data_IF_570626626470
#
_entry.id   IF_570626626470
#
_cell.length_a   1.000
_cell.length_b   1.000
_cell.length_c   1.000
_cell.angle_alpha   90.00
_cell.angle_beta   90.00
_cell.angle_gamma   90.00
#
_symmetry.space_group_name_H-M   'P 1'
#
loop_
_entity.id
_entity.type
_entity.pdbx_description
1 polymer ?
#
# COMPACT_ATOMS: atom_id res chain seq x y z
N UNK A 1 -50.51 -3.46 -33.81
CA UNK A 1 -48.82 -3.47 -33.83
C UNK A 1 -48.83 -3.37 -32.63
N UNK A 2 -48.54 -4.50 -31.97
CA UNK A 2 -48.04 -4.30 -30.03
C UNK A 2 -45.78 -3.88 -30.35
N UNK A 3 -45.75 -3.42 -30.24
CA UNK A 3 -43.93 -3.29 -29.94
C UNK A 3 -43.62 -4.08 -29.12
N UNK A 4 -42.83 -5.21 -29.24
CA UNK A 4 -42.48 -6.46 -27.80
C UNK A 4 -40.92 -5.80 -27.16
N UNK A 5 -41.04 -5.00 -26.46
CA UNK A 5 -39.30 -4.48 -26.09
C UNK A 5 -38.89 -5.57 -25.37
N UNK A 6 -37.68 -5.95 -25.90
CA UNK A 6 -37.21 -7.40 -25.50
C UNK A 6 -36.18 -6.59 -24.45
N UNK A 7 -36.30 -6.67 -23.18
CA UNK A 7 -35.30 -6.40 -22.48
C UNK A 7 -34.06 -7.18 -22.72
N UNK A 8 -32.78 -6.60 -22.76
CA UNK A 8 -31.36 -7.96 -22.69
C UNK A 8 -31.33 -8.13 -21.58
N UNK A 9 -31.06 -9.48 -20.99
CA UNK A 9 -31.14 -10.23 -20.10
C UNK A 9 -29.66 -10.37 -19.83
N UNK A 10 -29.43 -8.95 -18.55
CA UNK A 10 -28.57 -8.80 -17.60
C UNK A 10 -27.40 -9.46 -17.40
N UNK A 11 -27.69 -11.16 -17.40
CA UNK A 11 -27.11 -12.62 -16.65
C UNK A 11 -25.97 -12.97 -18.08
N UNK A 12 -24.98 -12.23 -18.46
CA UNK A 12 -24.30 -12.92 -18.92
C UNK A 12 -22.99 -13.87 -18.00
N UNK A 13 -22.79 -15.18 -18.14
CA UNK A 13 -21.72 -15.71 -17.20
C UNK A 13 -20.63 -15.07 -16.90
N UNK A 14 -19.95 -14.23 -16.12
CA UNK A 14 -19.03 -13.66 -15.62
C UNK A 14 -17.64 -14.73 -16.25
N UNK A 15 -17.02 -14.05 -16.55
CA UNK A 15 -15.72 -14.59 -17.23
C UNK A 15 -14.81 -15.60 -16.29
N UNK A 16 -13.87 -16.45 -16.35
CA UNK A 16 -13.18 -17.04 -15.40
C UNK A 16 -12.17 -16.18 -14.60
N UNK A 17 -11.98 -14.92 -15.37
CA UNK A 17 -10.71 -14.00 -14.64
C UNK A 17 -11.88 -12.91 -14.24
N UNK A 18 -12.97 -12.69 -14.00
CA UNK A 18 -13.64 -11.99 -13.66
C UNK A 18 -14.37 -12.55 -12.30
N UNK A 19 -14.34 -13.90 -12.20
CA UNK A 19 -14.70 -14.48 -11.27
C UNK A 19 -13.37 -14.41 -10.13
N UNK A 20 -12.19 -14.79 -10.61
CA UNK A 20 -11.18 -15.10 -9.65
C UNK A 20 -10.71 -13.16 -8.87
N UNK A 21 -10.99 -12.32 -9.64
CA UNK A 21 -10.95 -11.05 -9.35
C UNK A 21 -11.64 -11.17 -8.33
N UNK A 22 -13.30 -10.63 -8.74
CA UNK A 22 -14.25 -10.97 -7.82
C UNK A 22 -14.26 -11.36 -6.20
N UNK A 23 -13.65 -12.81 -6.40
CA UNK A 23 -13.52 -13.85 -5.06
C UNK A 23 -12.24 -13.11 -4.48
N UNK A 24 -11.12 -12.61 -5.09
CA UNK A 24 -9.84 -11.80 -4.11
C UNK A 24 -10.58 -10.51 -3.88
N UNK A 25 -11.21 -9.75 -4.11
CA UNK A 25 -12.11 -8.56 -3.60
C UNK A 25 -12.94 -9.19 -2.51
N UNK A 26 -13.98 -9.96 -2.17
CA UNK A 26 -14.63 -10.54 -1.81
C UNK A 26 -13.56 -10.86 -0.02
N UNK A 27 -12.97 -11.64 -0.94
CA UNK A 27 -11.69 -12.25 0.16
C UNK A 27 -11.08 -11.12 1.19
N UNK A 28 -10.49 -10.23 0.26
CA UNK A 28 -9.40 -8.84 0.73
C UNK A 28 -10.89 -8.44 2.41
N UNK A 29 -11.56 -8.55 1.79
CA UNK A 29 -13.21 -7.49 2.67
C UNK A 29 -13.38 -8.82 3.50
N UNK A 30 -13.45 -9.50 3.82
CA UNK A 30 -13.72 -10.67 4.60
C UNK A 30 -12.34 -10.72 5.85
N UNK A 31 -10.69 -10.79 5.36
CA UNK A 31 -9.76 -11.16 6.06
C UNK A 31 -9.81 -9.59 6.67
N UNK A 32 -10.28 -8.50 5.73
CA UNK A 32 -9.94 -7.45 6.99
C UNK A 32 -11.09 -6.99 8.02
N UNK A 33 -12.13 -7.67 7.83
CA UNK A 33 -13.16 -6.84 8.72
C UNK A 33 -13.15 -8.64 9.38
N UNK A 34 -12.99 -9.96 9.74
CA UNK A 34 -13.26 -10.67 10.56
C UNK A 34 -12.07 -11.35 10.92
N UNK A 35 -10.77 -11.00 10.32
CA UNK A 35 -9.56 -11.77 10.57
C UNK A 35 -9.84 -12.83 9.81
N UNK A 36 -8.33 -13.57 10.24
CA UNK A 36 -8.03 -15.05 9.43
C UNK A 36 -8.68 -15.77 9.90
N UNK A 37 -9.05 -15.80 11.18
CA UNK A 37 -9.63 -16.85 12.14
C UNK A 37 -11.17 -17.12 11.83
N UNK A 38 -11.88 -15.68 12.22
CA UNK A 38 -13.21 -15.60 12.05
C UNK A 38 -14.09 -15.53 10.55
N UNK A 39 -12.95 -15.40 9.28
CA UNK A 39 -13.03 -15.53 8.12
C UNK A 39 -13.70 -17.41 7.69
N UNK A 40 -14.30 -17.43 6.72
CA UNK A 40 -14.54 -18.66 6.51
C UNK A 40 -15.04 -18.44 4.62
N UNK A 41 -15.16 -19.94 3.87
CA UNK A 41 -15.25 -19.60 2.49
C UNK A 41 -16.79 -19.33 1.87
N UNK A 42 -17.64 -19.87 3.03
CA UNK A 42 -19.22 -19.63 3.12
C UNK A 42 -19.56 -17.63 2.13
N UNK A 43 -18.74 -17.17 4.03
CA UNK A 43 -19.22 -15.46 3.62
C UNK A 43 -18.14 -14.98 2.17
N UNK A 44 -17.29 -15.41 1.69
CA UNK A 44 -16.17 -14.91 0.69
C UNK A 44 -17.12 -15.36 -0.39
N UNK A 45 -17.58 -16.34 -0.52
CA UNK A 45 -18.66 -17.31 -1.66
C UNK A 45 -20.05 -16.07 -1.60
N UNK A 46 -20.56 -15.60 -0.89
CA UNK A 46 -21.62 -15.22 -0.69
C UNK A 46 -21.54 -13.55 -0.72
N UNK A 47 -20.44 -12.90 -1.02
CA UNK A 47 -19.57 -11.18 -0.67
C UNK A 47 -19.03 -11.41 -2.32
N UNK A 48 -18.71 -12.61 -2.66
CA UNK A 48 -18.40 -12.29 -4.09
C UNK A 48 -19.53 -12.80 -5.64
N UNK A 49 -20.81 -13.28 -4.55
CA UNK A 49 -21.65 -13.52 -5.85
C UNK A 49 -21.72 -14.90 -6.39
N UNK A 50 -21.16 -16.10 -5.80
CA UNK A 50 -20.63 -17.00 -6.45
C UNK A 50 -20.62 -18.32 -5.37
N UNK A 51 -20.49 -19.57 -5.98
CA UNK A 51 -20.91 -20.63 -5.17
C UNK A 51 -19.52 -20.89 -4.34
N UNK A 52 -19.59 -21.97 -3.10
CA UNK A 52 -18.69 -22.47 -2.61
C UNK A 52 -17.75 -22.95 -3.49
N UNK A 53 -18.15 -23.79 -4.59
CA UNK A 53 -17.83 -24.64 -5.19
C UNK A 53 -16.67 -23.57 -6.44
N UNK A 54 -17.19 -22.42 -6.82
CA UNK A 54 -16.28 -21.82 -7.35
C UNK A 54 -15.02 -21.14 -6.63
N UNK A 55 -15.36 -20.89 -5.45
CA UNK A 55 -13.80 -20.55 -4.81
C UNK A 55 -12.97 -21.70 -4.87
N UNK A 56 -13.81 -22.91 -4.21
CA UNK A 56 -12.44 -24.18 -4.40
C UNK A 56 -11.98 -24.71 -6.03
N UNK A 57 -12.66 -24.00 -6.76
CA UNK A 57 -12.22 -24.34 -8.35
C UNK A 57 -11.07 -22.98 -8.25
N UNK A 58 -10.66 -22.05 -7.89
CA UNK A 58 -9.89 -20.67 -8.00
C UNK A 58 -8.73 -21.23 -7.20
N UNK A 59 -9.56 -21.42 -5.90
CA UNK A 59 -8.18 -21.96 -4.28
C UNK A 59 -8.72 -22.99 -3.71
N UNK A 60 -7.82 -23.89 -3.66
CA UNK A 60 -8.00 -25.73 -2.93
C UNK A 60 -8.03 -25.25 -1.32
N UNK A 61 -8.12 -24.10 -0.81
CA UNK A 61 -8.39 -23.91 0.81
C UNK A 61 -8.11 -22.33 1.23
N UNK A 62 -8.46 -22.01 2.71
CA UNK A 62 -8.63 -20.77 2.67
C UNK A 62 -7.08 -20.30 3.23
N UNK A 63 -6.24 -20.98 3.43
CA UNK A 63 -4.61 -20.46 3.45
C UNK A 63 -4.30 -20.37 1.96
N UNK A 64 -4.47 -21.07 1.11
CA UNK A 64 -4.00 -20.60 -0.38
C UNK A 64 -4.58 -19.52 -0.75
N UNK A 65 -6.11 -18.75 -0.76
CA UNK A 65 -6.95 -18.15 -0.70
C UNK A 65 -6.70 -16.76 -0.04
N UNK A 66 -6.03 -16.71 1.47
CA UNK A 66 -5.10 -16.07 1.87
C UNK A 66 -4.19 -15.25 1.84
N UNK A 67 -2.96 -16.21 1.04
CA UNK A 67 -1.56 -16.13 0.57
C UNK A 67 -1.82 -15.05 -0.58
N UNK A 68 -3.38 -15.64 -1.70
CA UNK A 68 -3.23 -15.07 -2.73
C UNK A 68 -3.86 -13.57 -2.47
N UNK A 69 -4.59 -13.57 -1.31
CA UNK A 69 -4.95 -12.10 -0.98
C UNK A 69 -3.54 -10.90 -0.88
N UNK A 70 -2.74 -11.57 0.25
CA UNK A 70 -2.12 -10.93 0.77
C UNK A 70 -0.71 -10.60 -0.60
N UNK A 71 -0.17 -11.34 -1.73
CA UNK A 71 0.11 -11.01 -2.50
C UNK A 71 -0.12 -10.15 -3.24
N UNK A 72 -1.69 -9.95 -3.70
CA UNK A 72 -2.48 -9.02 -4.41
C UNK A 72 -2.33 -7.73 -3.90
N UNK A 73 -2.50 -7.77 -2.90
CA UNK A 73 -2.40 -6.20 -1.94
C UNK A 73 -1.01 -6.19 -2.16
N UNK A 74 -0.15 -6.63 -1.52
CA UNK A 74 1.43 -6.19 -2.03
C UNK A 74 1.20 -5.51 -3.06
N UNK A 75 0.88 -6.43 -4.49
CA UNK A 75 1.13 -5.79 -5.72
C UNK A 75 0.69 -4.42 -6.11
N UNK A 76 -1.07 -3.79 -5.17
CA UNK A 76 -1.18 -3.18 -5.37
C UNK A 76 -1.05 -2.14 -5.00
N UNK A 77 0.05 -2.36 -3.54
CA UNK A 77 0.43 -1.22 -3.06
C UNK A 77 1.55 -0.95 -3.56
N UNK A 78 2.52 -1.63 -3.90
CA UNK A 78 3.86 -1.19 -5.06
C UNK A 78 3.23 -0.67 -6.13
N UNK A 79 2.64 -1.04 -6.69
CA UNK A 79 1.83 -0.13 -8.27
C UNK A 79 1.67 1.48 -7.46
N UNK A 80 0.76 1.29 -6.60
CA UNK A 80 0.74 3.09 -6.18
C UNK A 80 2.14 3.61 -5.61
N UNK A 81 2.65 3.22 -4.82
CA UNK A 81 4.03 3.51 -4.41
C UNK A 81 5.08 3.94 -5.72
N UNK A 82 5.09 3.04 -6.89
CA UNK A 82 5.42 3.21 -7.97
C UNK A 82 4.86 4.71 -8.56
N UNK A 83 3.72 4.80 -9.03
CA UNK A 83 2.96 5.53 -9.63
C UNK A 83 3.56 7.17 -8.84
N UNK A 84 3.29 6.86 -7.24
CA UNK A 84 3.73 8.74 -6.29
C UNK A 84 5.51 8.63 -6.99
N UNK A 85 6.67 7.88 -6.88
CA UNK A 85 7.50 7.79 -7.00
C UNK A 85 7.72 8.37 -8.05
N UNK A 86 7.38 8.14 -9.37
CA UNK A 86 7.61 8.92 -10.69
C UNK A 86 6.97 10.37 -10.53
N UNK A 87 6.57 10.96 -9.79
CA UNK A 87 6.30 12.24 -9.03
C UNK A 87 7.48 12.60 -8.22
N UNK A 88 8.77 11.93 -7.94
CA UNK A 88 9.59 12.08 -6.92
C UNK A 88 10.18 13.75 -7.55
N UNK A 89 10.86 14.43 -6.57
CA UNK A 89 11.52 16.00 -7.33
C UNK A 89 12.87 15.48 -7.49
N UNK A 90 13.22 15.20 -8.71
CA UNK A 90 14.50 14.99 -9.28
C UNK A 90 15.35 15.88 -9.22
N UNK A 91 14.83 17.36 -9.09
CA UNK A 91 15.61 18.61 -9.83
C UNK A 91 14.55 19.23 -9.16
N UNK A 92 14.91 19.44 -7.72
CA UNK A 92 14.13 20.36 -7.03
C UNK A 92 14.52 21.95 -7.12
N UNK A 93 13.62 23.15 -7.22
CA UNK A 93 14.26 24.27 -6.91
C UNK A 93 13.90 24.95 -5.45
N UNK A 94 12.67 24.41 -4.29
CA UNK A 94 13.22 24.46 -3.26
C UNK A 94 12.93 23.15 -2.70
N UNK A 95 13.95 22.12 -2.29
CA UNK A 95 14.50 21.40 -1.34
C UNK A 95 13.15 20.78 -0.48
N UNK A 96 13.12 21.58 0.68
CA UNK A 96 12.22 21.37 1.67
C UNK A 96 10.79 21.68 1.05
N UNK A 97 9.87 22.84 0.04
CA UNK A 97 8.58 22.57 -0.71
C UNK A 97 8.28 21.45 -1.12
N UNK A 98 9.69 21.12 -2.07
CA UNK A 98 9.35 19.77 -2.84
C UNK A 98 9.16 18.64 -2.43
N UNK A 99 10.32 17.57 -1.09
CA UNK A 99 10.37 17.10 -0.36
C UNK A 99 9.11 16.65 0.30
N UNK A 100 8.36 17.71 1.08
CA UNK A 100 6.38 18.51 1.51
C UNK A 100 5.86 17.77 0.51
N UNK A 101 5.64 17.89 -0.60
CA UNK A 101 4.57 17.61 -1.51
C UNK A 101 4.79 16.46 -2.04
N UNK A 102 6.05 15.96 -2.23
CA UNK A 102 6.24 14.40 -2.19
C UNK A 102 6.18 13.60 -0.93
N UNK A 103 6.23 13.92 0.13
CA UNK A 103 5.81 13.10 1.35
C UNK A 103 3.96 13.29 1.55
N UNK A 104 3.40 14.43 1.35
CA UNK A 104 1.94 14.68 1.44
C UNK A 104 1.60 13.43 0.48
N UNK A 105 1.79 13.18 -0.68
CA UNK A 105 1.27 12.54 -1.69
C UNK A 105 1.93 11.01 -1.47
N UNK A 106 2.86 10.72 -0.84
CA UNK A 106 3.23 9.57 -0.48
C UNK A 106 2.49 9.05 0.81
N UNK A 107 1.79 10.05 1.89
CA UNK A 107 1.35 9.62 2.61
C UNK A 107 -0.22 9.23 2.26
N UNK A 108 -0.70 10.11 1.71
CA UNK A 108 -2.22 9.89 0.89
C UNK A 108 -2.19 8.42 0.37
N UNK A 109 -1.13 8.33 -0.85
CA UNK A 109 -1.28 7.03 -1.68
C UNK A 109 -0.76 5.93 -1.25
N UNK A 110 0.07 5.72 -0.34
CA UNK A 110 0.45 4.53 0.08
C UNK A 110 0.21 4.32 1.74
N UNK A 111 0.95 5.24 2.52
CA UNK A 111 0.13 4.97 3.86
C UNK A 111 -1.06 5.12 4.40
N UNK A 112 -1.87 5.82 3.88
CA UNK A 112 -3.09 6.38 4.37
C UNK A 112 -4.28 5.40 3.67
N UNK A 113 -3.54 4.81 2.39
CA UNK A 113 -4.80 4.35 1.35
C UNK A 113 -5.16 2.90 2.53
N UNK A 114 -6.48 2.57 1.51
CA UNK A 114 -7.13 1.03 2.19
C UNK A 114 -5.99 -0.04 2.20
N UNK A 115 -5.25 -0.05 0.97
CA UNK A 115 -4.86 -1.62 0.61
C UNK A 115 -3.88 -1.56 1.69
N UNK A 116 -2.73 -0.51 2.05
CA UNK A 116 -2.04 -0.64 3.00
C UNK A 116 -2.21 -0.24 4.14
N UNK A 117 -3.62 0.06 4.84
CA UNK A 117 -4.21 -0.41 6.09
C UNK A 117 -4.51 -1.55 6.35
N UNK A 118 -4.96 -2.58 5.30
CA UNK A 118 -4.91 -3.71 4.74
C UNK A 118 -4.09 -5.06 5.08
N UNK A 119 -2.92 -4.25 4.47
CA UNK A 119 -1.69 -4.91 4.66
C UNK A 119 -1.26 -5.35 6.05
N UNK A 120 -1.02 -3.58 6.82
CA UNK A 120 -0.82 -3.32 8.09
C UNK A 120 -1.12 -4.45 8.73
N UNK A 121 -2.56 -4.17 8.89
CA UNK A 121 -3.46 -4.98 9.59
C UNK A 121 -3.17 -6.71 9.75
N UNK A 122 -3.38 -7.33 8.59
CA UNK A 122 -2.86 -8.87 7.75
C UNK A 122 -1.74 -9.09 8.61
N UNK A 123 -0.52 -8.26 8.59
CA UNK A 123 0.90 -8.69 9.27
C UNK A 123 1.12 -8.37 10.63
N UNK A 124 -0.16 -7.44 11.21
CA UNK A 124 -0.18 -7.15 12.58
C UNK A 124 -0.82 -8.62 13.78
N UNK A 125 -1.67 -8.65 12.88
CA UNK A 125 -2.49 -10.20 13.54
C UNK A 125 -1.93 -12.01 12.83
N UNK A 126 -1.18 -11.52 11.69
CA UNK A 126 -1.09 -12.77 11.59
C UNK A 126 0.35 -13.17 10.79
N UNK A 127 1.25 -12.15 11.28
CA UNK A 127 2.43 -11.87 11.25
C UNK A 127 3.58 -13.12 11.95
N UNK A 128 2.81 -13.76 12.98
CA UNK A 128 3.55 -14.54 13.99
C UNK A 128 2.91 -16.25 13.52
N UNK A 129 1.87 -16.22 13.11
CA UNK A 129 1.16 -17.33 12.26
C UNK A 129 2.00 -17.59 10.65
N UNK A 130 2.29 -16.68 9.79
CA UNK A 130 2.54 -16.89 8.80
C UNK A 130 4.25 -16.40 8.02
N UNK A 131 5.26 -16.74 8.98
CA UNK A 131 6.83 -16.03 9.19
C UNK A 131 7.24 -15.71 7.72
N UNK A 132 6.68 -17.11 6.76
CA UNK A 132 7.40 -16.93 5.21
C UNK A 132 6.75 -15.81 4.73
N UNK A 133 5.18 -16.46 4.65
CA UNK A 133 4.79 -15.36 3.73
C UNK A 133 4.87 -13.57 4.09
N UNK A 134 5.06 -13.12 5.10
CA UNK A 134 5.59 -11.85 5.50
C UNK A 134 7.16 -11.78 5.18
N UNK A 135 7.91 -13.17 5.33
CA UNK A 135 9.35 -12.83 5.09
C UNK A 135 9.36 -12.48 3.44
N UNK A 136 8.43 -13.42 2.73
CA UNK A 136 8.65 -13.02 1.03
C UNK A 136 8.10 -11.53 0.53
N UNK A 137 6.86 -10.80 2.08
CA UNK A 137 5.94 -10.05 1.82
C UNK A 137 7.41 -8.29 1.92
N UNK A 138 8.43 -8.60 3.13
CA UNK A 138 9.05 -7.48 2.63
C UNK A 138 10.77 -7.77 1.87
N UNK A 139 10.55 -8.65 1.32
CA UNK A 139 11.27 -8.74 0.45
C UNK A 139 10.82 -8.12 -0.89
N UNK A 140 9.49 -8.43 -1.41
CA UNK A 140 9.25 -8.29 -2.48
C UNK A 140 8.34 -6.87 -2.60
N UNK A 141 8.07 -6.63 -1.33
CA UNK A 141 7.32 -5.39 -1.17
C UNK A 141 8.13 -3.78 -0.75
N UNK A 142 8.41 -3.74 0.41
CA UNK A 142 9.26 -3.07 1.52
C UNK A 142 10.60 -3.17 0.60
N UNK A 143 11.32 -3.58 0.62
CA UNK A 143 12.73 -4.27 0.17
C UNK A 143 12.81 -3.44 -1.19
N UNK A 144 11.63 -3.42 -1.81
CA UNK A 144 11.58 -3.32 -3.77
C UNK A 144 11.39 -1.19 -3.71
N UNK A 145 10.43 -1.24 -2.51
CA UNK A 145 10.42 0.50 -2.52
C UNK A 145 11.45 1.14 -1.99
N UNK A 146 12.14 0.71 -0.94
CA UNK A 146 13.06 1.18 -0.16
C UNK A 146 14.26 1.55 -1.25
N UNK A 147 14.87 0.49 -1.95
CA UNK A 147 16.11 0.68 -2.72
C UNK A 147 15.24 1.58 -3.78
N UNK A 148 14.34 2.07 -4.55
CA UNK A 148 13.92 2.72 -5.22
C UNK A 148 13.80 4.28 -4.85
N UNK A 149 13.12 4.52 -3.28
CA UNK A 149 13.40 5.63 -3.68
C UNK A 149 15.03 5.92 -2.68
N UNK A 150 15.74 5.17 -2.23
CA UNK A 150 17.28 4.96 -1.54
C UNK A 150 17.80 5.41 -3.13
N UNK A 151 17.77 5.52 -4.24
CA UNK A 151 18.16 5.78 -5.48
C UNK A 151 17.83 6.74 -5.74
N UNK A 152 16.68 7.26 -5.62
CA UNK A 152 15.97 8.75 -5.79
C UNK A 152 16.80 9.65 -4.60
N UNK A 153 17.11 9.50 -3.59
CA UNK A 153 17.93 10.15 -2.50
C UNK A 153 19.61 10.36 -3.24
N UNK A 154 19.99 9.15 -3.56
CA UNK A 154 21.61 9.14 -4.22
C UNK A 154 21.71 10.40 -4.95
N UNK A 155 20.84 10.16 -6.10
CA UNK A 155 20.80 11.52 -7.34
C UNK A 155 20.68 12.86 -6.43
N UNK A 156 20.21 12.94 -5.42
CA UNK A 156 20.30 14.46 -5.27
C UNK A 156 21.51 14.31 -4.12
N UNK A 157 21.19 13.57 -3.69
CA UNK A 157 23.08 13.74 -3.12
C UNK A 157 24.26 14.06 -3.83
N UNK A 158 24.32 13.48 -4.97
CA UNK A 158 25.22 13.46 -6.19
C UNK A 158 24.56 15.28 -6.83
N UNK A 159 23.53 15.20 -7.32
CA UNK A 159 23.29 16.73 -7.24
C UNK A 159 23.65 17.98 -6.37
N UNK A 160 24.31 17.73 -4.85
CA UNK A 160 24.60 18.30 -3.81
C UNK A 160 23.85 19.08 -3.11
N UNK A 161 22.21 18.50 -3.47
CA UNK A 161 20.95 19.08 -2.37
C UNK A 161 21.03 18.23 -1.20
N UNK A 162 21.88 17.13 -0.97
CA UNK A 162 21.48 16.26 0.12
C UNK A 162 22.81 15.72 0.90
N UNK A 163 23.69 15.47 1.89
CA UNK A 163 24.32 14.67 2.47
C UNK A 163 24.35 13.81 3.25
N UNK A 164 24.67 12.35 2.51
CA UNK A 164 24.40 11.06 3.38
C UNK A 164 25.72 10.40 2.87
N UNK A 165 25.58 9.26 3.66
CA UNK A 165 26.85 8.71 3.50
C UNK A 165 25.85 6.84 3.11
N UNK A 166 24.70 7.10 3.30
CA UNK A 166 24.06 5.73 2.89
C UNK A 166 22.56 6.40 3.08
N UNK A 167 22.31 6.17 1.12
CA UNK A 167 20.92 6.67 1.03
C UNK A 167 20.23 5.38 1.36
N UNK A 168 20.19 4.25 1.45
CA UNK A 168 19.25 3.26 1.92
C UNK A 168 18.60 3.40 3.36
N UNK A 169 19.70 3.81 4.17
CA UNK A 169 18.91 4.20 5.58
C UNK A 169 18.84 5.72 5.72
N UNK A 170 19.10 6.61 4.71
CA UNK A 170 18.23 7.70 4.54
C UNK A 170 16.89 7.01 4.18
N UNK A 171 16.43 6.29 3.08
CA UNK A 171 15.30 6.19 2.56
C UNK A 171 14.14 5.30 3.72
N UNK A 172 15.07 4.73 4.42
CA UNK A 172 13.58 3.76 5.58
C UNK A 172 13.51 4.76 6.68
N UNK A 173 14.42 5.70 6.98
CA UNK A 173 14.23 6.88 7.97
C UNK A 173 13.24 8.12 7.14
N UNK A 174 13.39 8.42 6.34
CA UNK A 174 12.49 9.52 5.37
C UNK A 174 11.17 8.62 5.53
N UNK A 175 10.82 7.50 5.33
CA UNK A 175 9.32 6.71 5.20
C UNK A 175 8.88 6.68 7.00
N UNK A 176 9.86 6.30 7.57
CA UNK A 176 9.38 6.50 9.06
C UNK A 176 8.91 7.97 9.69
N UNK A 177 9.84 8.70 9.57
CA UNK A 177 9.44 10.38 9.54
C UNK A 177 8.45 10.68 9.11
N UNK A 178 7.95 10.72 8.13
CA UNK A 178 6.69 10.84 7.57
C UNK A 178 5.80 10.14 7.74
N UNK A 179 5.60 9.13 8.57
CA UNK A 179 4.56 8.42 9.27
C UNK A 179 4.60 8.50 11.00
N UNK A 180 5.45 8.80 10.98
CA UNK A 180 5.44 8.81 12.94
C UNK A 180 4.19 9.63 13.31
N UNK A 181 4.53 11.08 12.77
CA UNK A 181 2.91 11.17 13.50
C UNK A 181 1.02 11.10 12.99
N UNK A 182 1.13 10.11 12.45
CA UNK A 182 0.41 9.50 11.86
C UNK A 182 -0.12 8.30 13.05
N UNK A 183 0.85 7.56 12.77
CA UNK A 183 1.09 6.32 13.16
C UNK A 183 0.29 5.54 14.17
N UNK A 184 -0.09 6.47 14.95
CA UNK A 184 -0.66 6.25 16.67
C UNK A 184 -2.13 6.11 15.90
N UNK A 185 -2.49 7.43 15.76
CA UNK A 185 -4.09 7.40 14.82
C UNK A 185 -4.49 6.44 13.86
N UNK A 186 -3.55 5.83 12.89
CA UNK A 186 -4.14 5.22 11.86
C UNK A 186 -4.38 3.82 12.86
N UNK A 187 -3.04 3.10 13.76
CA UNK A 187 -3.56 1.62 14.54
C UNK A 187 -4.81 2.24 15.22
N UNK A 188 -5.37 3.41 15.59
CA UNK A 188 -6.72 3.43 16.06
C UNK A 188 -7.74 3.48 15.61
N UNK A 189 -7.56 3.24 13.79
CA UNK A 189 -8.31 3.40 13.02
C UNK A 189 -8.77 4.48 12.49
N UNK A 190 -8.15 5.77 13.19
CA UNK A 190 -8.18 7.09 12.61
C UNK A 190 -8.23 7.16 10.73
N UNK A 191 -8.97 8.05 10.39
CA UNK A 191 -8.39 8.83 9.03
C UNK A 191 -7.75 10.01 9.25
N UNK A 192 -6.59 10.13 9.32
CA UNK A 192 -6.05 11.87 8.75
C UNK A 192 -6.60 12.78 7.88
N UNK A 193 -7.17 13.63 8.66
CA UNK A 193 -7.45 14.68 7.46
C UNK A 193 -6.13 15.51 6.75
N UNK A 194 -6.85 16.18 5.67
CA UNK A 194 -5.58 16.31 5.13
C UNK A 194 -4.51 18.16 5.73
N UNK A 195 -4.89 18.56 6.85
CA UNK A 195 -4.52 19.24 7.94
C UNK A 195 -3.07 18.77 8.50
N UNK A 196 -3.87 17.74 9.21
CA UNK A 196 -2.64 16.61 9.34
C UNK A 196 -1.83 15.67 8.84
N UNK A 197 -1.99 15.48 7.54
CA UNK A 197 -1.22 14.84 6.51
C UNK A 197 -0.23 16.04 5.97
N UNK A 198 -0.19 16.68 6.12
CA UNK A 198 0.56 18.17 5.76
C UNK A 198 1.60 18.34 7.06
N UNK A 199 0.89 18.72 8.15
CA UNK A 199 1.73 18.97 9.20
C UNK A 199 2.78 17.77 9.26
N UNK A 200 2.52 16.31 9.05
CA UNK A 200 3.16 15.22 9.61
C UNK A 200 4.76 15.18 8.63
N UNK A 201 3.78 15.36 7.36
CA UNK A 201 4.81 15.83 6.09
C UNK A 201 5.86 16.80 6.24
N UNK A 202 5.51 17.75 6.27
CA UNK A 202 6.41 19.50 7.31
C UNK A 202 7.62 19.03 7.89
N UNK A 203 6.85 18.24 9.12
CA UNK A 203 7.86 18.02 10.68
C UNK A 203 8.93 16.71 9.79
N UNK A 204 8.08 15.64 9.37
CA UNK A 204 9.34 14.54 8.68
C UNK A 204 10.58 15.38 7.95
N UNK A 205 9.91 16.18 6.87
CA UNK A 205 10.66 16.34 5.83
C UNK A 205 12.01 17.44 6.76
N UNK A 206 11.53 18.66 7.21
CA UNK A 206 12.14 19.37 8.06
C UNK A 206 13.18 18.43 9.11
N UNK A 207 12.83 17.48 10.09
CA UNK A 207 13.87 16.57 10.73
C UNK A 207 14.27 15.87 9.49
N UNK A 208 14.54 15.97 8.53
CA UNK A 208 15.27 14.79 7.36
C UNK A 208 16.15 15.52 6.72
N UNK A 209 15.93 17.12 6.60
CA UNK A 209 16.45 17.90 6.08
C UNK A 209 17.78 18.57 6.87
N UNK A 210 16.94 18.54 8.59
CA UNK A 210 18.51 18.99 9.21
C UNK A 210 19.95 17.59 9.81
N UNK A 211 19.34 16.46 9.34
CA UNK A 211 20.30 15.28 9.10
C UNK A 211 20.56 15.34 8.28
N UNK A 212 20.43 14.60 7.12
CA UNK A 212 20.73 15.00 5.46
C UNK A 212 20.71 16.17 4.38
N UNK A 213 20.13 17.43 4.77
CA UNK A 213 20.62 18.53 4.27
C UNK A 213 21.91 19.17 3.73
N UNK A 214 22.32 19.36 2.86
CA UNK A 214 23.80 19.88 2.94
C UNK A 214 24.00 21.22 3.45
N UNK A 215 24.94 21.11 4.42
CA UNK A 215 24.78 22.45 5.28
C UNK A 215 26.37 23.07 4.69
N UNK A 216 25.74 24.11 4.29
CA UNK A 216 26.31 25.23 3.98
C UNK A 216 27.80 25.63 4.69
N UNK A 217 28.84 24.68 4.29
CA UNK A 217 30.39 24.90 4.58
C UNK A 217 30.34 27.00 5.03
N UNK A 218 30.33 27.13 6.52
CA UNK A 218 30.58 28.11 7.37
C UNK A 218 32.59 28.06 7.19
#
# INVERSE_FOLDING_TARGET
MALTTTVPDICAPRSHAAKRVSILEAATNVFCREGYAGANIDMIAAEAGVSRQTVYNHHVDKEQLFVAVVLALTERANSGFFETLATFPDHPENIEEDLVAFAIRLNRNCICSGDGKFLRKLIQTEGERYPELFAGWREHGPGKTWTALAARFGRLAHAGHLDMDDPDVAARQFLALINADLHVSMMLGDQPDDERVRQAATNAVRTFLRAYGKRDSR
#
